data_IF_682696913357
#
_entry.id   IF_682696913357
#
_cell.length_a   1.000
_cell.length_b   1.000
_cell.length_c   1.000
_cell.angle_alpha   90.00
_cell.angle_beta   90.00
_cell.angle_gamma   90.00
#
_symmetry.space_group_name_H-M   'P 1'
#
loop_
_entity.id
_entity.type
_entity.pdbx_description
1 polymer ?
#
# COMPACT_ATOMS: atom_id res chain seq x y z
N UNK A 1 12.86 -12.37 13.76
CA UNK A 1 12.19 -11.99 12.19
C UNK A 1 11.93 -10.17 12.78
N UNK A 2 13.01 -9.34 12.01
CA UNK A 2 13.26 -8.30 11.63
C UNK A 2 12.19 -7.25 10.67
N UNK A 3 11.45 -6.51 11.33
CA UNK A 3 10.59 -5.51 9.92
C UNK A 3 11.22 -4.58 10.29
N UNK A 4 12.09 -3.70 9.13
CA UNK A 4 11.89 -2.73 8.45
C UNK A 4 10.24 -1.98 8.27
N UNK A 5 9.96 -0.80 9.14
CA UNK A 5 8.86 0.12 8.23
C UNK A 5 8.87 0.89 7.21
N UNK A 6 8.45 0.59 6.02
CA UNK A 6 8.78 2.23 5.40
C UNK A 6 7.79 3.07 5.24
N UNK A 7 6.46 2.36 5.29
CA UNK A 7 5.19 3.11 5.16
C UNK A 7 3.99 2.62 6.64
N UNK A 8 3.35 3.62 6.42
CA UNK A 8 2.42 4.09 7.58
C UNK A 8 0.43 3.84 6.72
N UNK A 9 0.71 3.94 5.94
CA UNK A 9 -0.42 3.85 4.80
C UNK A 9 -0.22 2.48 3.40
N UNK A 10 -1.16 2.08 3.16
CA UNK A 10 -1.02 0.80 2.05
C UNK A 10 -1.15 1.23 0.57
N UNK A 11 -0.01 1.84 -0.08
CA UNK A 11 -0.17 2.66 -0.97
C UNK A 11 -0.92 2.39 -2.12
N UNK A 12 -0.61 0.91 -2.11
CA UNK A 12 -1.95 0.00 -3.33
C UNK A 12 -3.21 -0.25 -3.19
N UNK A 13 -4.03 0.58 -2.08
CA UNK A 13 -5.32 0.55 -1.51
C UNK A 13 -6.03 1.43 -2.26
N UNK A 14 -5.56 2.04 -2.56
CA UNK A 14 -6.38 3.28 -4.13
C UNK A 14 -7.66 2.27 -5.28
N UNK A 15 -8.52 2.52 -5.02
CA UNK A 15 -10.04 2.35 -5.86
C UNK A 15 -10.09 3.49 -6.46
N UNK A 16 -10.00 3.34 -8.23
CA UNK A 16 -10.05 4.13 -8.90
C UNK A 16 -11.46 3.49 -10.19
N UNK A 17 -12.33 4.20 -10.97
CA UNK A 17 -12.95 3.75 -11.79
C UNK A 17 -13.30 5.29 -12.93
N UNK A 18 -13.39 4.70 -14.11
CA UNK A 18 -13.47 6.00 -15.05
C UNK A 18 -14.35 7.28 -14.83
N UNK A 19 -14.00 8.28 -15.46
CA UNK A 19 -14.39 9.65 -15.03
C UNK A 19 -16.08 9.46 -15.80
N UNK A 20 -16.02 8.72 -16.46
CA UNK A 20 -17.74 9.07 -16.85
C UNK A 20 -18.58 7.79 -16.16
N UNK A 21 -18.67 6.81 -15.68
CA UNK A 21 -18.95 6.15 -14.80
C UNK A 21 -19.46 7.10 -13.26
N UNK A 22 -18.32 7.73 -12.98
CA UNK A 22 -18.49 8.82 -11.82
C UNK A 22 -18.93 9.95 -11.96
N UNK A 23 -19.10 10.29 -13.01
CA UNK A 23 -19.37 11.94 -13.90
C UNK A 23 -20.93 11.25 -13.87
N UNK A 24 -21.33 10.42 -14.17
CA UNK A 24 -22.99 10.09 -14.36
C UNK A 24 -23.57 9.60 -13.34
N UNK A 25 -23.01 9.09 -12.44
CA UNK A 25 -23.10 9.14 -11.05
C UNK A 25 -23.67 7.82 -10.67
N UNK A 26 -23.01 6.61 -11.32
CA UNK A 26 -23.41 5.56 -11.66
C UNK A 26 -21.87 4.51 -10.56
N UNK A 27 -21.22 5.15 -10.17
CA UNK A 27 -20.13 4.69 -9.02
C UNK A 27 -19.68 6.33 -8.80
N UNK A 28 -19.63 6.25 -7.30
CA UNK A 28 -19.47 7.57 -6.33
C UNK A 28 -18.64 7.00 -5.27
N UNK A 29 -18.94 6.01 -4.84
CA UNK A 29 -18.47 5.15 -3.89
C UNK A 29 -18.29 3.50 -3.95
N UNK A 30 -17.81 3.08 -3.34
CA UNK A 30 -17.85 1.28 -2.53
C UNK A 30 -18.62 0.86 -2.81
N UNK A 31 -19.66 1.38 -1.99
CA UNK A 31 -21.01 0.56 -2.05
C UNK A 31 -21.63 0.77 -3.26
N UNK A 32 -21.53 1.48 -4.21
CA UNK A 32 -21.83 1.37 -5.75
C UNK A 32 -21.27 0.29 -7.12
N UNK A 33 -20.13 -0.57 -6.15
CA UNK A 33 -19.73 -1.23 -6.67
C UNK A 33 -20.33 -2.95 -6.52
N UNK A 34 -21.85 -2.99 -5.98
CA UNK A 34 -22.42 -4.18 -5.88
C UNK A 34 -22.88 -4.13 -6.99
N UNK A 35 -22.70 -5.78 -7.26
CA UNK A 35 -22.95 -6.51 -9.12
C UNK A 35 -21.85 -6.40 -9.75
N UNK A 36 -20.32 -5.68 -9.45
CA UNK A 36 -19.96 -5.25 -10.46
C UNK A 36 -18.33 -5.93 -10.50
N UNK A 37 -18.11 -5.89 -11.68
CA UNK A 37 -16.46 -6.64 -11.51
C UNK A 37 -15.39 -5.06 -11.07
N UNK A 38 -14.45 -5.78 -10.00
CA UNK A 38 -13.61 -5.29 -9.76
C UNK A 38 -12.07 -6.05 -9.89
N UNK A 39 -11.22 -5.32 -10.55
CA UNK A 39 -9.69 -5.70 -10.83
C UNK A 39 -9.08 -5.63 -9.71
N UNK A 40 -8.01 -6.92 -9.25
CA UNK A 40 -6.81 -6.78 -8.64
C UNK A 40 -5.91 -8.25 -8.83
N UNK A 41 -4.29 -7.74 -8.71
CA UNK A 41 -3.68 -8.06 -9.13
C UNK A 41 -3.69 -9.91 -9.44
N UNK A 42 -4.12 -10.87 -8.43
CA UNK A 42 -3.88 -12.11 -8.22
C UNK A 42 -4.00 -12.65 -6.79
N UNK A 43 -5.46 -13.58 -6.71
CA UNK A 43 -5.35 -14.44 -5.15
C UNK A 43 -4.41 -14.31 -4.29
N UNK A 44 -4.71 -13.75 -3.17
CA UNK A 44 -3.54 -13.76 -1.95
C UNK A 44 -2.84 -12.76 -1.99
N UNK A 45 -2.93 -11.73 -3.18
CA UNK A 45 -2.09 -10.80 -3.34
C UNK A 45 -2.43 -9.40 -2.20
N UNK A 46 -1.35 -8.70 -2.64
CA UNK A 46 -1.64 -7.35 -1.62
C UNK A 46 -3.17 -6.62 -1.69
N UNK A 47 -2.77 -6.41 -3.08
CA UNK A 47 -4.40 -5.89 -3.73
C UNK A 47 -5.77 -6.44 -3.92
N UNK A 48 -5.45 -7.65 -4.08
CA UNK A 48 -6.83 -8.90 -3.51
C UNK A 48 -7.21 -8.89 -2.14
N UNK A 49 -6.07 -8.63 -1.56
CA UNK A 49 -6.66 -8.65 0.13
C UNK A 49 -7.33 -7.36 0.39
N UNK A 50 -6.77 -6.33 -0.22
CA UNK A 50 -7.11 -4.37 0.10
C UNK A 50 -8.92 -5.23 -0.38
N UNK A 51 -9.07 -5.59 -1.90
CA UNK A 51 -9.72 -5.41 -2.44
C UNK A 51 -11.10 -6.02 -1.71
N UNK A 52 -10.42 -7.48 -0.95
CA UNK A 52 -11.66 -8.09 -0.20
C UNK A 52 -11.95 -7.50 0.90
N UNK A 53 -11.15 -6.83 1.57
CA UNK A 53 -11.28 -6.10 3.06
C UNK A 53 -11.97 -4.63 2.92
N UNK A 54 -11.61 -3.92 1.91
CA UNK A 54 -12.76 -2.22 1.10
C UNK A 54 -14.03 -2.86 1.54
N UNK A 55 -13.91 -3.98 -0.11
CA UNK A 55 -15.20 -4.42 -0.08
C UNK A 55 -16.36 -4.95 1.10
N UNK A 56 -15.64 -5.36 2.30
CA UNK A 56 -16.56 -5.99 3.43
C UNK A 56 -16.75 -5.01 4.23
N UNK A 57 -15.94 -3.93 4.18
CA UNK A 57 -16.10 -2.29 4.88
C UNK A 57 -16.95 -1.92 4.48
N UNK A 58 -17.47 -2.09 2.78
CA UNK A 58 -18.84 -1.25 2.62
C UNK A 58 -19.63 -1.71 2.53
N UNK A 59 -19.58 -3.15 3.28
CA UNK A 59 -21.07 -4.10 2.94
C UNK A 59 -21.29 -4.56 1.67
N UNK A 60 -20.69 -4.62 0.70
CA UNK A 60 -20.88 -4.99 -0.75
C UNK A 60 -19.78 -6.73 -0.73
N UNK A 61 -19.31 -7.28 -0.14
CA UNK A 61 -17.82 -8.25 -0.54
C UNK A 61 -18.70 -9.23 -1.43
N UNK A 62 -19.57 -9.72 -0.84
CA UNK A 62 -20.95 -11.16 -1.25
C UNK A 62 -21.30 -10.35 -2.64
N UNK A 63 -21.48 -9.18 -2.91
CA UNK A 63 -22.22 -8.94 -4.16
C UNK A 63 -21.21 -8.33 -4.98
N UNK A 64 -19.45 -8.13 -4.84
CA UNK A 64 -18.41 -7.88 -5.72
C UNK A 64 -18.13 -8.70 -6.73
N UNK A 65 -17.61 -9.22 -7.62
CA UNK A 65 -16.65 -10.21 -8.44
C UNK A 65 -15.69 -9.38 -8.48
N UNK A 66 -14.52 -10.48 -7.52
CA UNK A 66 -13.07 -9.58 -7.70
C UNK A 66 -12.54 -10.25 -9.34
N UNK A 67 -11.77 -9.60 -9.97
CA UNK A 67 -11.45 -10.21 -11.51
C UNK A 67 -9.62 -10.25 -10.75
N UNK A 68 -9.04 -11.32 -11.13
CA UNK A 68 -7.53 -11.52 -11.27
C UNK A 68 -7.39 -11.06 -12.67
N UNK A 69 -6.48 -9.90 -12.48
CA UNK A 69 -5.63 -9.36 -13.95
C UNK A 69 -4.33 -9.55 -14.34
N UNK A 70 -3.63 -10.52 -12.71
CA UNK A 70 -2.00 -10.28 -13.18
C UNK A 70 -1.11 -9.15 -12.54
N UNK A 71 -1.35 -7.93 -13.82
CA UNK A 71 0.00 -7.08 -13.28
C UNK A 71 -1.22 -5.75 -13.28
N UNK A 72 -0.26 -4.73 -13.15
CA UNK A 72 -0.87 -3.66 -13.03
C UNK A 72 -1.42 -2.38 -14.60
N UNK A 73 -0.36 -2.90 -15.36
CA UNK A 73 -0.70 -2.39 -17.03
C UNK A 73 -2.09 -3.00 -17.53
N UNK A 74 -1.82 -4.20 -17.05
CA UNK A 74 -3.59 -5.06 -17.61
C UNK A 74 -4.59 -4.91 -17.28
N UNK A 75 -4.66 -4.37 -15.71
CA UNK A 75 -5.25 -4.00 -14.66
C UNK A 75 -5.52 -2.03 -14.71
N UNK A 76 -5.01 -1.35 -15.66
CA UNK A 76 -5.34 0.24 -16.10
C UNK A 76 -5.79 -0.31 -17.40
N UNK A 77 -5.72 -1.19 -18.14
CA UNK A 77 -6.58 -1.41 -19.68
C UNK A 77 -7.69 -2.10 -19.14
N UNK A 78 -7.66 -2.80 -18.41
CA UNK A 78 -9.15 -3.23 -18.07
C UNK A 78 -10.36 -2.60 -17.81
N UNK A 79 -10.09 -1.56 -16.57
CA UNK A 79 -10.42 -0.61 -16.59
C UNK A 79 -10.88 0.55 -17.99
N UNK A 80 -10.18 0.95 -18.28
CA UNK A 80 -9.91 2.28 -19.73
C UNK A 80 -10.95 1.44 -20.41
N UNK A 81 -11.13 0.30 -20.86
CA UNK A 81 -12.19 -0.78 -21.71
C UNK A 81 -13.37 -1.12 -21.42
N UNK A 82 -13.51 -0.89 -19.68
CA UNK A 82 -14.85 -1.41 -19.60
C UNK A 82 -14.68 -3.03 -19.36
N UNK A 83 -14.19 -3.54 -19.45
CA UNK A 83 -14.09 -4.83 -18.67
C UNK A 83 -14.25 -5.18 -17.24
N UNK A 84 -13.75 -3.96 -16.27
CA UNK A 84 -14.19 -3.69 -14.93
C UNK A 84 -14.27 -2.62 -14.73
N UNK A 85 -15.60 -2.47 -13.67
CA UNK A 85 -16.07 -1.42 -13.53
C UNK A 85 -15.36 -0.44 -12.66
N UNK A 86 -14.42 -1.33 -11.32
CA UNK A 86 -13.12 -0.68 -10.80
C UNK A 86 -12.18 -0.90 -10.64
N UNK A 87 -10.98 -0.77 -10.51
CA UNK A 87 -9.63 -1.54 -10.27
C UNK A 87 -8.83 -1.04 -8.70
N UNK A 88 -8.66 -1.95 -8.19
CA UNK A 88 -7.17 -1.36 -7.27
C UNK A 88 -6.55 -0.73 -8.15
N UNK A 89 -5.55 0.57 -7.21
CA UNK A 89 -4.13 0.90 -7.96
C UNK A 89 -3.46 1.34 -7.05
N UNK A 90 -2.10 1.52 -7.51
CA UNK A 90 -1.32 2.24 -6.65
C UNK A 90 -1.43 3.73 -6.97
N UNK A 91 -0.79 4.54 -6.03
CA UNK A 91 -0.47 5.85 -6.85
C UNK A 91 -0.34 6.63 -7.82
N UNK A 92 0.46 6.08 -8.42
CA UNK A 92 0.94 6.02 -9.74
C UNK A 92 0.24 5.92 -10.77
N UNK A 93 -0.87 4.85 -10.75
CA UNK A 93 -1.63 4.63 -11.51
C UNK A 93 -2.95 5.75 -11.40
N UNK A 94 -3.16 5.57 -10.42
CA UNK A 94 -3.93 6.86 -9.82
C UNK A 94 -4.32 8.17 -10.14
N UNK A 95 -2.53 8.87 -10.15
CA UNK A 95 -2.14 9.78 -10.79
C UNK A 95 -2.48 9.82 -12.41
N UNK A 96 -1.60 8.62 -12.65
CA UNK A 96 -1.72 8.54 -14.15
C UNK A 96 -3.35 8.65 -15.03
N UNK A 97 -4.05 8.25 -14.36
CA UNK A 97 -5.67 8.13 -14.99
C UNK A 97 -6.02 9.55 -14.50
N UNK A 98 -5.78 9.94 -13.35
CA UNK A 98 -6.57 11.41 -13.36
C UNK A 98 -5.15 12.33 -14.20
N UNK A 99 -4.22 12.41 -14.68
CA UNK A 99 -3.76 12.95 -15.56
C UNK A 99 -4.15 13.31 -17.04
N UNK A 100 -4.51 11.78 -17.50
CA UNK A 100 -4.92 11.47 -18.88
C UNK A 100 -6.51 11.84 -18.83
N UNK A 101 -7.30 12.68 -18.09
CA UNK A 101 -8.15 13.11 -17.45
C UNK A 101 -9.65 11.53 -17.70
N UNK A 102 -9.45 10.65 -17.81
CA UNK A 102 -9.96 9.38 -17.48
C UNK A 102 -10.68 8.58 -16.70
N UNK A 103 -9.76 8.70 -15.31
CA UNK A 103 -9.77 8.03 -14.19
C UNK A 103 -10.00 8.60 -13.10
N UNK A 104 -10.66 8.69 -12.28
CA UNK A 104 -11.10 9.27 -10.47
C UNK A 104 -11.16 7.89 -9.43
N UNK A 105 -10.13 8.53 -8.52
CA UNK A 105 -10.52 7.40 -7.51
C UNK A 105 -12.11 7.82 -6.62
N UNK A 106 -12.50 6.42 -6.02
CA UNK A 106 -13.64 6.63 -5.21
C UNK A 106 -13.01 6.36 -3.89
N UNK A 107 -12.07 5.67 -3.65
CA UNK A 107 -11.26 5.58 -2.17
C UNK A 107 -9.14 5.99 -2.88
N UNK A 108 -8.91 6.92 -1.72
CA UNK A 108 -7.81 7.45 -2.21
C UNK A 108 -7.35 7.14 -0.57
N UNK A 109 -6.31 6.39 -0.56
CA UNK A 109 -5.66 5.86 0.72
C UNK A 109 -4.34 6.90 1.08
N UNK A 110 -4.14 7.98 0.57
CA UNK A 110 -4.01 9.04 0.72
C UNK A 110 -4.45 10.52 1.23
N UNK A 111 -5.92 10.23 1.36
CA UNK A 111 -6.36 11.07 1.96
C UNK A 111 -6.77 10.67 3.52
N UNK A 112 -6.30 11.48 4.18
CA UNK A 112 -6.29 11.09 5.95
C UNK A 112 -7.73 10.69 6.39
N UNK A 113 -8.81 11.51 5.72
CA UNK A 113 -10.24 10.62 6.59
C UNK A 113 -10.85 9.84 5.89
N UNK A 114 -10.51 9.62 4.81
CA UNK A 114 -10.52 8.11 4.08
C UNK A 114 -10.20 7.25 4.49
N UNK A 115 -8.79 7.12 5.03
CA UNK A 115 -8.06 6.27 5.28
C UNK A 115 -8.22 5.80 6.95
N UNK A 116 -8.72 6.93 7.50
CA UNK A 116 -8.52 7.13 9.15
C UNK A 116 -10.15 6.10 9.57
N UNK A 117 -11.45 6.86 7.98
CA UNK A 117 -12.59 5.93 8.12
C UNK A 117 -12.08 4.11 8.05
N UNK A 118 -11.90 4.04 6.94
CA UNK A 118 -11.50 2.50 6.68
C UNK A 118 -10.82 1.86 7.56
N UNK A 119 -9.36 2.18 7.51
CA UNK A 119 -8.24 1.70 8.47
C UNK A 119 -7.95 2.09 9.77
N UNK A 120 -8.37 2.80 10.35
CA UNK A 120 -8.54 3.25 11.62
C UNK A 120 -7.66 3.84 12.49
N UNK A 121 -6.28 4.29 11.16
CA UNK A 121 -5.22 4.53 11.77
C UNK A 121 -3.88 4.08 11.47
N UNK A 122 -2.70 3.99 11.16
CA UNK A 122 -1.44 3.49 10.49
C UNK A 122 -1.56 1.88 10.36
N UNK A 123 -1.30 1.67 8.66
CA UNK A 123 -0.92 0.03 8.89
C UNK A 123 0.06 -0.24 7.68
N UNK A 124 1.38 -0.67 8.44
CA UNK A 124 2.33 -0.87 7.99
C UNK A 124 2.30 -2.08 6.54
N UNK A 125 2.39 -1.67 5.53
CA UNK A 125 2.56 -2.42 4.17
C UNK A 125 3.68 -3.12 3.61
N UNK A 126 4.59 -2.07 3.73
CA UNK A 126 5.86 -2.47 3.15
C UNK A 126 7.00 -2.51 4.26
N UNK A 127 7.51 -3.88 4.31
CA UNK A 127 8.33 -3.82 5.06
C UNK A 127 9.45 -4.62 4.75
N UNK A 128 10.82 -4.82 5.16
CA UNK A 128 12.32 -5.83 5.24
C UNK A 128 11.87 -6.72 6.27
N UNK A 129 12.24 -7.71 5.83
CA UNK A 129 12.07 -9.34 6.09
C UNK A 129 13.10 -10.15 6.24
N UNK A 130 13.57 -10.57 7.23
CA UNK A 130 14.73 -11.82 7.24
C UNK A 130 14.36 -12.67 8.43
N UNK A 131 15.25 -13.71 7.96
CA UNK A 131 14.88 -15.31 9.34
C UNK A 131 15.67 -15.25 10.30
N UNK A 132 14.88 -15.67 11.36
CA UNK A 132 15.49 -15.58 12.72
C UNK A 132 16.78 -16.15 12.55
N UNK A 133 17.51 -16.82 11.82
CA UNK A 133 19.02 -17.71 11.56
C UNK A 133 19.29 -16.94 11.04
N UNK A 134 19.14 -15.69 10.24
CA UNK A 134 19.83 -14.68 9.77
C UNK A 134 20.47 -13.79 10.95
N UNK A 135 19.37 -13.55 11.82
CA UNK A 135 19.37 -12.76 12.95
C UNK A 135 20.70 -13.27 13.86
N UNK A 136 20.56 -14.61 14.21
CA UNK A 136 21.23 -14.77 14.91
C UNK A 136 23.02 -15.14 14.60
N UNK A 137 23.15 -15.41 13.53
CA UNK A 137 24.17 -15.97 12.77
C UNK A 137 24.94 -14.73 12.01
N UNK A 138 24.25 -13.91 11.27
CA UNK A 138 24.65 -12.55 11.10
C UNK A 138 24.23 -11.41 11.19
N UNK A 139 24.23 -10.64 12.66
CA UNK A 139 23.29 -9.76 13.37
C UNK A 139 24.08 -8.10 12.57
N UNK A 140 25.92 -8.25 12.46
CA UNK A 140 26.01 -7.36 12.01
C UNK A 140 25.43 -7.24 10.29
N UNK A 141 25.38 -7.87 9.69
CA UNK A 141 24.80 -7.66 8.43
C UNK A 141 23.64 -7.54 8.76
N UNK A 142 22.70 -8.07 9.03
CA UNK A 142 21.36 -7.10 9.52
C UNK A 142 21.24 -5.77 10.14
N UNK A 143 22.05 -5.29 10.94
CA UNK A 143 22.31 -3.78 11.34
C UNK A 143 22.86 -3.14 10.31
N UNK A 144 23.69 -3.69 9.05
CA UNK A 144 24.20 -3.06 8.41
C UNK A 144 23.27 -2.44 7.26
N UNK A 145 22.35 -3.76 7.00
CA UNK A 145 21.19 -3.43 6.05
C UNK A 145 20.24 -1.98 6.32
N UNK A 146 19.85 -2.51 7.93
CA UNK A 146 18.65 -1.78 8.36
C UNK A 146 19.44 -0.17 8.42
N UNK A 147 21.10 -0.17 8.84
CA UNK A 147 21.51 1.13 8.72
C UNK A 147 21.30 2.01 7.30
N UNK A 148 21.61 1.03 6.35
CA UNK A 148 21.22 1.77 5.11
C UNK A 148 20.22 2.00 4.95
N UNK A 149 19.20 1.72 5.37
CA UNK A 149 17.75 1.81 5.03
C UNK A 149 16.81 2.94 5.41
N UNK A 150 17.52 3.22 6.91
CA UNK A 150 17.81 4.46 7.82
C UNK A 150 18.05 5.25 6.88
N UNK A 151 19.37 5.57 6.69
CA UNK A 151 19.99 6.61 5.87
C UNK A 151 19.38 7.17 4.61
N UNK A 152 18.90 5.80 4.05
CA UNK A 152 17.91 6.13 2.95
C UNK A 152 16.50 6.78 2.96
N UNK A 153 15.77 6.51 4.26
CA UNK A 153 14.74 6.91 4.52
C UNK A 153 15.29 8.20 5.09
N UNK A 154 16.30 8.59 5.62
CA UNK A 154 16.61 9.98 6.44
C UNK A 154 17.06 10.89 5.05
N UNK A 155 17.59 10.68 3.90
CA UNK A 155 17.89 10.71 2.45
C UNK A 155 16.66 11.78 1.63
N UNK A 156 15.54 10.71 2.06
CA UNK A 156 13.74 10.75 1.40
C UNK A 156 13.28 11.33 1.77
N UNK A 157 13.31 12.18 3.31
CA UNK A 157 12.69 12.99 4.37
C UNK A 157 13.41 14.03 4.37
N UNK A 158 14.74 14.18 4.37
CA UNK A 158 15.39 15.74 4.08
C UNK A 158 15.44 16.27 2.94
N UNK A 159 14.96 15.33 1.64
CA UNK A 159 15.49 16.22 0.40
C UNK A 159 13.98 16.46 -0.31
N UNK A 160 13.68 17.69 -0.81
CA UNK A 160 12.97 17.47 -2.01
C UNK A 160 12.70 16.45 -2.99
N UNK A 161 10.84 15.71 -2.97
CA UNK A 161 10.58 15.18 -4.43
C UNK A 161 11.27 15.56 -4.99
N UNK A 162 11.70 16.01 -6.19
CA UNK A 162 12.26 16.60 -7.05
C UNK A 162 13.76 15.95 -6.76
N UNK A 163 14.78 16.15 -5.64
CA UNK A 163 16.19 15.79 -5.41
C UNK A 163 15.87 14.18 -4.99
N UNK A 164 14.89 13.84 -4.78
CA UNK A 164 14.45 12.20 -4.38
C UNK A 164 14.76 11.73 -5.89
N UNK A 165 13.54 12.27 -6.63
CA UNK A 165 13.53 12.05 -8.10
C UNK A 165 14.68 11.59 -9.16
N UNK A 166 15.57 12.85 -9.19
CA UNK A 166 16.86 12.65 -9.57
C UNK A 166 17.62 11.67 -9.10
N UNK A 167 17.96 11.37 -7.84
CA UNK A 167 18.85 9.82 -7.29
C UNK A 167 18.13 8.65 -8.09
N UNK A 168 16.74 8.19 -8.35
CA UNK A 168 16.44 7.19 -8.29
C UNK A 168 15.52 7.14 -10.12
N UNK A 169 15.26 8.53 -10.73
CA UNK A 169 14.28 8.15 -11.39
C UNK A 169 14.68 7.09 -12.87
N UNK A 170 16.18 7.68 -12.78
CA UNK A 170 16.47 7.37 -14.65
C UNK A 170 16.94 5.47 -14.58
N UNK A 171 17.51 5.06 -12.99
CA UNK A 171 17.64 3.73 -13.14
C UNK A 171 16.54 2.93 -12.50
N UNK A 172 15.77 3.56 -11.85
CA UNK A 172 14.50 2.32 -11.36
C UNK A 172 13.12 3.25 -11.94
N UNK A 173 12.41 4.20 -11.83
CA UNK A 173 11.46 4.79 -11.83
C UNK A 173 11.18 5.16 -13.89
N UNK A 174 11.79 5.24 -14.47
CA UNK A 174 11.56 5.84 -16.31
C UNK A 174 10.81 5.34 -17.01
N UNK A 175 9.95 3.94 -16.41
CA UNK A 175 8.92 3.37 -16.96
C UNK A 175 7.41 4.54 -16.75
N UNK A 176 6.85 5.86 -15.91
CA UNK A 176 6.55 6.39 -15.44
C UNK A 176 6.97 8.14 -15.94
N UNK A 177 6.26 8.70 -16.64
CA UNK A 177 6.31 10.28 -16.47
C UNK A 177 7.17 10.68 -15.37
N UNK A 178 8.17 11.28 -15.37
CA UNK A 178 9.14 11.76 -14.37
C UNK A 178 8.22 12.91 -13.31
N UNK A 179 6.78 13.84 -13.90
CA UNK A 179 6.46 14.92 -12.73
C UNK A 179 5.08 13.98 -12.39
N UNK A 180 4.73 12.64 -13.04
CA UNK A 180 3.89 12.16 -11.97
C UNK A 180 5.01 11.09 -10.61
N UNK A 181 6.20 10.86 -10.83
CA UNK A 181 6.97 9.91 -9.49
C UNK A 181 7.38 11.38 -9.01
N UNK A 182 7.62 12.60 -9.42
CA UNK A 182 8.13 13.69 -8.31
C UNK A 182 6.68 13.83 -7.54
N UNK A 183 5.77 14.13 -7.93
CA UNK A 183 4.60 14.27 -7.00
C UNK A 183 3.76 13.20 -6.29
N UNK A 184 4.09 11.83 -6.63
CA UNK A 184 3.82 10.90 -6.12
C UNK A 184 4.99 11.01 -4.84
N UNK A 185 6.10 11.40 -4.83
CA UNK A 185 7.15 11.34 -4.02
C UNK A 185 6.37 12.29 -2.77
N UNK A 186 6.32 13.79 -2.98
CA UNK A 186 5.94 14.67 -2.32
C UNK A 186 4.58 14.16 -1.53
N UNK A 187 3.78 13.32 -1.93
CA UNK A 187 2.38 13.07 -1.42
C UNK A 187 3.17 11.89 0.17
N UNK A 188 4.20 11.24 -0.74
CA UNK A 188 4.23 9.94 0.11
C UNK A 188 5.52 10.46 1.51
N UNK A 189 6.26 11.56 0.96
CA UNK A 189 6.74 12.20 1.95
C UNK A 189 6.08 13.23 3.21
N UNK A 190 5.00 13.08 2.54
CA UNK A 190 4.07 13.89 3.53
C UNK A 190 2.76 12.75 4.40
N UNK A 191 2.63 11.94 3.68
CA UNK A 191 1.11 10.96 4.09
C UNK A 191 1.56 9.67 4.44
N UNK A 192 2.72 9.13 3.69
CA UNK A 192 2.54 7.42 3.78
C UNK A 192 4.11 7.52 4.47
N UNK A 193 5.19 7.65 4.50
CA UNK A 193 6.29 7.29 4.67
C UNK A 193 6.38 7.21 6.37
N UNK A 194 6.93 6.36 7.33
CA UNK A 194 7.33 6.44 8.51
C UNK A 194 8.16 6.98 8.66
N UNK A 195 8.80 8.02 9.54
CA UNK A 195 9.54 9.05 9.72
C UNK A 195 11.07 8.75 10.63
N UNK A 196 10.44 7.49 11.41
CA UNK A 196 11.16 6.51 12.48
C UNK A 196 11.21 5.12 11.90
N UNK A 197 10.49 4.73 11.02
CA UNK A 197 10.81 3.46 10.51
C UNK A 197 10.27 2.29 12.09
N UNK A 198 9.36 2.65 12.55
CA UNK A 198 8.77 2.10 13.68
C UNK A 198 7.89 1.33 13.55
N UNK A 199 7.48 0.04 13.68
CA UNK A 199 6.65 -0.91 13.18
C UNK A 199 5.86 -0.90 14.78
N UNK A 200 4.82 0.10 15.34
CA UNK A 200 4.10 0.01 16.32
C UNK A 200 2.86 -1.22 16.84
N UNK A 201 2.92 -2.12 17.89
CA UNK A 201 1.75 -2.64 18.56
C UNK A 201 0.36 -2.51 17.60
N UNK A 202 0.44 -1.67 17.61
CA UNK A 202 -1.34 -0.98 17.33
C UNK A 202 -0.83 -0.79 15.85
N UNK A 203 -0.36 -0.59 15.23
CA UNK A 203 -0.33 -0.70 13.49
C UNK A 203 -0.40 -1.95 12.90
N UNK A 204 1.04 -2.65 14.09
CA UNK A 204 0.67 -4.09 13.32
C UNK A 204 -0.47 -5.12 13.79
N UNK A 205 -1.20 -5.15 14.88
CA UNK A 205 -2.49 -5.33 15.17
C UNK A 205 -3.10 -4.49 14.48
N UNK A 206 -4.05 -3.82 13.74
CA UNK A 206 -4.72 -3.10 12.87
C UNK A 206 -3.90 -3.81 10.88
N UNK A 207 -3.15 -3.82 10.95
CA UNK A 207 -2.67 -5.20 9.76
C UNK A 207 -2.88 -6.45 10.40
N UNK A 208 -2.96 -6.84 11.45
CA UNK A 208 -3.24 -8.42 11.23
C UNK A 208 -5.00 -8.57 11.43
N UNK A 209 -5.69 -7.22 12.25
CA UNK A 209 -7.02 -7.63 11.96
C UNK A 209 -7.57 -7.23 10.31
N UNK A 210 -6.71 -5.95 9.49
CA UNK A 210 -7.32 -6.34 8.35
C UNK A 210 -7.22 -7.56 7.49
N UNK A 211 -6.25 -8.19 7.84
CA UNK A 211 -5.96 -9.78 7.50
C UNK A 211 -7.08 -10.80 7.49
N UNK A 212 -7.63 -10.88 8.77
CA UNK A 212 -8.56 -11.63 9.51
C UNK A 212 -9.89 -11.08 8.60
N UNK A 213 -10.75 -9.76 8.56
CA UNK A 213 -11.44 -9.16 8.03
C UNK A 213 -11.54 -9.58 6.66
N UNK A 214 -10.71 -9.27 6.00
CA UNK A 214 -10.37 -9.74 4.41
C UNK A 214 -10.81 -11.35 4.25
N UNK A 215 -11.21 -11.89 5.46
CA UNK A 215 -11.13 -13.33 4.96
C UNK A 215 -9.90 -14.34 4.59
N UNK A 216 -8.91 -13.87 4.81
CA UNK A 216 -7.41 -14.44 3.93
C UNK A 216 -7.04 -15.50 4.77
N UNK A 217 -6.89 -14.89 6.19
CA UNK A 217 -6.57 -16.21 7.34
C UNK A 217 -7.46 -15.53 8.30
N UNK A 218 -7.46 -16.97 9.00
CA UNK A 218 -8.50 -17.29 10.39
C UNK A 218 -7.40 -16.95 11.22
N UNK A 219 -8.69 -16.20 12.59
CA UNK A 219 -8.32 -15.90 13.71
C UNK A 219 -7.35 -16.62 14.82
N UNK A 220 -7.27 -18.08 14.60
CA UNK A 220 -6.43 -18.90 14.83
C UNK A 220 -4.90 -18.89 14.59
N UNK A 221 -5.10 -18.61 12.66
CA UNK A 221 -3.44 -18.22 11.99
C UNK A 221 -2.85 -16.95 12.56
N UNK A 222 -3.74 -16.39 12.29
CA UNK A 222 -3.31 -14.52 13.45
C UNK A 222 -2.35 -14.47 14.27
N UNK A 223 -3.39 -15.91 15.43
CA UNK A 223 -2.74 -15.66 16.71
C UNK A 223 -1.38 -16.17 17.14
N UNK A 224 -1.09 -17.42 15.88
CA UNK A 224 0.70 -18.00 15.86
C UNK A 224 1.63 -16.77 15.45
N UNK A 225 1.14 -15.63 15.07
CA UNK A 225 1.64 -14.81 14.49
C UNK A 225 1.85 -13.39 15.56
N UNK A 226 1.85 -13.10 16.73
CA UNK A 226 1.80 -11.99 17.63
C UNK A 226 3.16 -10.85 16.94
N UNK A 227 2.54 -9.79 17.61
CA UNK A 227 4.35 -8.69 17.18
C UNK A 227 4.97 -9.01 18.12
N UNK A 228 5.46 -9.35 19.06
CA UNK A 228 6.36 -9.76 19.51
C UNK A 228 7.10 -11.23 19.00
N UNK A 229 6.44 -11.92 18.03
CA UNK A 229 7.23 -12.75 17.56
C UNK A 229 7.73 -12.47 15.61
N UNK A 230 7.19 -11.49 15.64
CA UNK A 230 7.32 -11.02 14.42
C UNK A 230 7.97 -9.57 13.72
N UNK A 231 8.24 -8.51 15.18
CA UNK A 231 8.67 -7.61 14.65
C UNK A 231 10.27 -7.72 15.80
N UNK A 232 11.19 -6.91 15.25
CA UNK A 232 12.00 -6.56 15.79
C UNK A 232 12.40 -5.41 15.84
N UNK A 233 12.42 -4.57 16.72
CA UNK A 233 13.10 -2.88 16.60
C UNK A 233 13.85 -2.60 17.01
N UNK A 234 14.98 -3.42 17.75
CA UNK A 234 16.28 -3.40 18.14
C UNK A 234 17.22 -2.81 17.34
N UNK A 235 17.06 -3.34 16.33
CA UNK A 235 18.31 -2.80 14.63
C UNK A 235 18.48 -1.23 14.07
N UNK A 236 16.59 -1.27 14.10
CA UNK A 236 16.10 0.14 14.21
C UNK A 236 16.29 1.50 15.37
N UNK A 237 16.18 0.74 16.17
CA UNK A 237 16.50 1.86 17.46
C UNK A 237 18.40 2.13 17.39
N UNK A 238 18.76 0.83 17.60
CA UNK A 238 20.50 1.31 17.65
C UNK A 238 20.72 1.47 15.84
N UNK A 239 20.37 2.10 14.76
CA UNK A 239 20.63 2.36 13.83
C UNK A 239 20.28 3.63 13.88
N UNK A 240 19.39 4.25 14.93
CA UNK A 240 18.60 5.43 15.04
C UNK A 240 19.74 6.22 16.38
N UNK A 241 20.40 5.45 16.95
CA UNK A 241 20.98 6.15 18.58
C UNK A 241 20.11 6.29 19.39
N UNK A 242 18.79 5.21 19.71
CA UNK A 242 17.90 4.77 20.69
C UNK A 242 18.09 3.67 21.59
#
# INVERSE_FOLDING_TARGET
RDRFGFDRKLTYANVIVRREDFDSGKIKSLKDLAGKRVGATQPQSSTWLMALYLMQKAGVADKVDIRPLGDLATMLGALKTGSVSASMATMSMMEQARQEGWGVPIFDATTESSWNEFMGGDVPGIAALTLQDTIQKRPETVQAFVTALVRAQDFISGNSAAAVADAIYDDYLNAFPRAAIEKTLGVYQETVFLKDNVITQDAYDRMTAIMGDGRQFSNDEIKTVPYAKCVDMSFVRKARGL
#
